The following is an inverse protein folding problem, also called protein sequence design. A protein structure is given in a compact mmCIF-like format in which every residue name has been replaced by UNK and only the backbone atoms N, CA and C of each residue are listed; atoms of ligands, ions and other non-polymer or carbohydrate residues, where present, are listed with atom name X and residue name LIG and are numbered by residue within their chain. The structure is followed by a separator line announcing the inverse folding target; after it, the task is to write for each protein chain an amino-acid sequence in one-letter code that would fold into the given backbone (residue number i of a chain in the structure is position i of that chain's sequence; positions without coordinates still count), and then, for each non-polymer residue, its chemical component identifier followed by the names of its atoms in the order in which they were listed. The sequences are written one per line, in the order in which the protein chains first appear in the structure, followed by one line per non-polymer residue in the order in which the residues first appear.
data_IF_821511403406
#
_entry.id   IF_821511403406
#
_cell.length_a   1.000
_cell.length_b   1.000
_cell.length_c   1.000
_cell.angle_alpha   90.00
_cell.angle_beta   90.00
_cell.angle_gamma   90.00
#
_symmetry.space_group_name_H-M   'P 1'
#
loop_
_entity.id
_entity.type
_entity.pdbx_description
1 polymer ?
#
# COMPACT_ATOMS: atom_id res chain seq x y z
N UNK A 1 8.90 -6.52 17.97
CA UNK A 1 8.18 -5.72 16.74
C UNK A 1 9.03 -4.49 16.76
N UNK A 2 9.18 -4.42 14.63
CA UNK A 2 10.73 -4.44 14.43
C UNK A 2 10.81 -2.08 14.61
N UNK A 3 11.71 -1.75 15.24
CA UNK A 3 12.14 -0.21 15.36
C UNK A 3 12.18 0.66 14.14
N UNK A 4 11.47 0.51 13.29
CA UNK A 4 11.82 0.99 11.84
C UNK A 4 10.53 1.95 11.49
N UNK A 5 11.29 3.26 11.29
CA UNK A 5 10.16 4.64 11.20
C UNK A 5 9.51 3.86 10.45
N UNK A 6 8.09 3.84 9.89
CA UNK A 6 7.20 3.79 8.74
C UNK A 6 6.35 5.23 8.84
N UNK A 7 6.27 6.23 7.54
CA UNK A 7 5.34 7.07 7.13
C UNK A 7 4.14 6.57 6.78
N UNK A 8 3.14 7.65 7.37
CA UNK A 8 2.04 7.47 7.33
C UNK A 8 1.35 8.86 6.13
N UNK A 9 1.14 7.85 4.91
CA UNK A 9 0.64 8.72 3.89
C UNK A 9 -0.62 8.77 3.90
N UNK A 10 -1.41 10.42 4.24
CA UNK A 10 -2.53 11.05 4.07
C UNK A 10 -3.73 10.35 2.68
N UNK A 11 -4.94 10.34 3.26
CA UNK A 11 -5.68 10.19 1.58
C UNK A 11 -5.56 11.46 0.77
N UNK A 12 -5.05 12.84 1.04
CA UNK A 12 -4.96 13.84 0.02
C UNK A 12 -3.81 13.90 -0.18
N UNK A 13 -2.26 12.72 0.45
CA UNK A 13 -1.13 13.12 -0.36
C UNK A 13 -1.14 11.71 -1.32
N UNK A 14 -2.16 10.11 -0.81
CA UNK A 14 -2.25 9.44 -1.82
C UNK A 14 -3.18 9.65 -3.01
N UNK A 15 -3.56 10.46 -2.78
CA UNK A 15 -4.35 10.94 -4.38
C UNK A 15 -3.80 11.81 -5.59
N UNK A 16 -2.79 12.75 -4.63
CA UNK A 16 -2.12 13.38 -5.38
C UNK A 16 -0.76 12.85 -5.82
N UNK A 17 -0.26 11.63 -5.60
CA UNK A 17 0.63 10.98 -5.67
C UNK A 17 0.37 9.90 -6.68
N UNK A 18 -0.80 9.60 -6.50
CA UNK A 18 -1.46 8.24 -7.54
C UNK A 18 -1.85 9.37 -8.80
N UNK A 19 -2.34 10.71 -8.81
CA UNK A 19 -2.60 11.13 -10.14
C UNK A 19 -1.37 12.03 -10.86
N UNK A 20 -0.64 12.46 -10.09
CA UNK A 20 1.09 12.70 -10.28
C UNK A 20 2.09 11.66 -10.91
N UNK A 21 1.74 10.25 -10.17
CA UNK A 21 2.50 9.16 -10.62
C UNK A 21 3.80 9.53 -9.76
N UNK A 22 3.40 9.74 -9.11
CA UNK A 22 4.55 9.33 -7.84
C UNK A 22 4.26 8.47 -6.65
N UNK A 23 3.56 8.00 -6.64
CA UNK A 23 3.13 6.96 -5.84
C UNK A 23 3.02 5.10 -6.89
N UNK A 24 3.42 4.50 -6.41
CA UNK A 24 3.02 3.16 -6.66
C UNK A 24 2.59 2.69 -5.15
N UNK A 25 1.13 2.19 -5.39
CA UNK A 25 0.21 1.45 -4.14
C UNK A 25 0.19 0.69 -4.28
N UNK A 26 0.66 -0.20 -3.63
CA UNK A 26 0.43 -2.02 -3.21
C UNK A 26 -0.46 -2.32 -1.91
N UNK A 27 -2.07 -3.18 -2.70
CA UNK A 27 -2.72 -3.69 -2.03
C UNK A 27 -2.18 -4.89 -1.43
N UNK A 28 -2.22 -5.05 -0.02
CA UNK A 28 -2.01 -6.44 0.95
C UNK A 28 -3.01 -6.85 1.04
N UNK A 29 -4.63 -6.74 0.60
CA UNK A 29 -5.49 -7.38 0.87
C UNK A 29 -5.52 -9.04 0.16
N UNK A 30 -6.23 -9.51 0.40
CA UNK A 30 -7.03 -10.90 0.03
C UNK A 30 -7.14 -10.35 -1.34
N UNK A 31 -7.16 -11.40 -2.53
CA UNK A 31 -7.81 -10.91 -3.67
C UNK A 31 -9.43 -11.32 -3.63
N UNK A 32 -10.16 -11.79 -2.95
CA UNK A 32 -11.85 -11.31 -2.72
C UNK A 32 -12.04 -9.99 -2.68
N UNK A 33 -11.63 -9.72 -1.30
CA UNK A 33 -11.54 -7.88 -1.00
C UNK A 33 -10.68 -7.32 -2.24
N UNK A 34 -10.39 -7.90 -3.09
CA UNK A 34 -9.86 -6.78 -3.83
C UNK A 34 -10.57 -6.32 -4.99
N UNK A 35 -11.17 -7.75 -5.61
CA UNK A 35 -12.39 -8.18 -7.00
C UNK A 35 -13.38 -7.24 -6.19
N UNK A 36 -13.70 -6.89 -4.67
CA UNK A 36 -15.00 -6.81 -4.58
C UNK A 36 -14.78 -5.11 -4.45
N UNK A 37 -13.85 -4.58 -4.87
CA UNK A 37 -13.12 -3.01 -5.20
C UNK A 37 -11.86 -2.53 -4.46
N UNK A 38 -11.27 -1.98 -5.33
CA UNK A 38 -9.88 -2.02 -4.99
C UNK A 38 -10.06 0.01 -5.53
N UNK A 39 -8.33 0.20 -4.80
CA UNK A 39 -7.69 2.06 -4.88
C UNK A 39 -7.34 1.95 -6.74
N UNK A 40 -8.29 2.77 -7.83
CA UNK A 40 -7.51 3.15 -8.75
C UNK A 40 -5.96 2.98 -9.45
N UNK A 41 -5.49 2.41 -10.01
CA UNK A 41 -4.18 1.91 -10.28
C UNK A 41 -2.97 1.52 -9.16
N UNK A 42 -3.75 0.93 -8.26
CA UNK A 42 -3.28 0.05 -7.30
C UNK A 42 -2.63 -1.47 -8.25
N UNK A 43 -2.11 -2.01 -7.25
CA UNK A 43 -1.74 -3.50 -7.57
C UNK A 43 -1.28 -4.14 -6.45
N UNK A 44 -1.86 -5.65 -6.40
CA UNK A 44 -2.29 -6.58 -5.93
C UNK A 44 -1.21 -7.41 -5.37
N UNK A 45 -0.46 -7.27 -4.11
CA UNK A 45 0.16 -8.57 -3.64
C UNK A 45 -0.26 -8.81 -2.04
N UNK A 46 -0.99 -9.68 -2.06
CA UNK A 46 -2.17 -10.33 -1.08
C UNK A 46 -0.87 -11.05 0.81
N UNK A 47 -1.45 -10.03 1.88
CA UNK A 47 -0.20 -10.64 2.64
C UNK A 47 -0.29 -12.10 3.57
N UNK A 48 -1.23 -12.78 2.54
CA UNK A 48 -0.72 -14.59 2.82
C UNK A 48 0.08 -14.80 1.90
N UNK A 49 0.22 -14.69 0.72
CA UNK A 49 1.10 -15.04 -0.44
C UNK A 49 2.20 -13.83 -0.80
N UNK A 50 2.55 -12.98 0.29
CA UNK A 50 3.03 -11.83 -0.08
C UNK A 50 4.72 -12.24 -0.44
N UNK A 51 5.00 -11.39 -1.77
CA UNK A 51 6.05 -11.93 -2.34
C UNK A 51 6.95 -10.73 -2.49
N UNK A 52 7.97 -10.56 -2.11
CA UNK A 52 9.30 -9.04 -2.04
C UNK A 52 9.25 -8.28 -3.39
N UNK A 53 9.49 -10.13 -4.62
CA UNK A 53 10.37 -9.70 -5.48
C UNK A 53 8.82 -9.16 -6.31
N UNK A 54 7.72 -9.38 -5.99
CA UNK A 54 6.54 -8.72 -6.80
C UNK A 54 6.22 -7.11 -6.20
N UNK A 55 6.62 -6.31 -5.90
CA UNK A 55 6.49 -5.45 -4.94
C UNK A 55 7.47 -4.71 -6.04
N UNK A 56 7.18 -3.29 -6.74
CA UNK A 56 7.58 -2.06 -7.15
C UNK A 56 9.15 -1.68 -7.64
N UNK A 57 9.75 -2.09 -8.29
CA UNK A 57 11.38 -1.93 -8.01
C UNK A 57 11.54 -0.09 -7.73
N UNK A 58 12.65 0.18 -6.83
CA UNK A 58 12.65 1.39 -6.19
C UNK A 58 12.92 2.04 -7.62
N UNK A 59 12.33 3.16 -7.28
CA UNK A 59 12.76 4.29 -8.55
C UNK A 59 12.73 5.77 -7.99
N UNK A 60 13.41 6.32 -8.41
CA UNK A 60 13.99 7.93 -8.25
C UNK A 60 12.55 9.14 -8.64
N UNK A 61 12.22 9.34 -7.41
CA UNK A 61 10.86 10.59 -7.54
C UNK A 61 9.67 9.44 -7.24
N UNK A 62 9.32 8.17 -7.14
CA UNK A 62 8.34 7.20 -7.13
C UNK A 62 9.02 6.89 -5.22
N UNK A 63 7.53 6.52 -5.11
CA UNK A 63 7.57 6.58 -3.35
C UNK A 63 6.16 5.21 -3.53
N UNK A 64 6.84 3.93 -3.02
CA UNK A 64 6.11 2.72 -2.82
C UNK A 64 5.22 2.69 -1.42
N UNK A 65 4.01 2.58 -1.56
CA UNK A 65 2.84 3.05 -0.43
C UNK A 65 2.60 1.81 -0.42
N UNK A 66 2.27 0.93 0.69
CA UNK A 66 1.54 0.02 1.34
C UNK A 66 0.20 0.13 1.85
N UNK A 67 -1.04 -0.54 1.19
CA UNK A 67 -2.67 -0.27 1.99
C UNK A 67 -3.09 -1.77 2.73
N UNK A 68 -3.93 -1.57 2.94
CA UNK A 68 -4.89 -2.94 3.31
C UNK A 68 -6.21 -2.02 3.71
N UNK A 69 -7.06 -3.06 4.02
CA UNK A 69 -8.32 -2.68 4.80
C UNK A 69 -8.60 -1.53 5.91
N UNK A 70 -7.42 -1.53 6.85
CA UNK A 70 -7.64 -0.45 7.87
C UNK A 70 -5.91 -0.66 8.43
N UNK A 71 -4.63 -0.28 7.85
CA UNK A 71 -3.44 -0.09 8.05
C UNK A 71 -2.55 -1.41 9.08
N UNK A 72 -3.57 -2.14 9.26
CA UNK A 72 -2.94 -3.38 10.32
C UNK A 72 -1.88 -4.28 9.30
N UNK A 73 -1.99 -5.10 8.09
CA UNK A 73 -1.57 -6.02 7.10
C UNK A 73 -0.80 -5.38 6.74
N UNK A 74 -0.89 -3.91 5.84
CA UNK A 74 0.29 -3.11 5.22
C UNK A 74 1.77 -2.74 6.58
N UNK A 75 1.32 -2.86 7.53
CA UNK A 75 2.81 -2.93 8.74
C UNK A 75 3.73 -4.03 8.82
N UNK A 76 2.22 -5.08 8.69
CA UNK A 76 3.10 -6.60 8.60
C UNK A 76 3.70 -7.51 7.40
N UNK A 77 3.29 -6.55 6.09
CA UNK A 77 3.65 -6.64 4.97
C UNK A 77 4.89 -5.57 4.82
N UNK A 78 5.28 -4.41 5.55
CA UNK A 78 6.36 -3.48 5.44
C UNK A 78 7.38 -4.81 6.12
N UNK A 79 7.07 -4.56 7.62
CA UNK A 79 8.07 -5.89 8.79
C UNK A 79 8.82 -6.46 7.55
N UNK A 80 7.82 -7.69 6.83
CA UNK A 80 8.15 -9.15 5.86
C UNK A 80 9.48 -8.25 4.78
N UNK A 81 9.02 -7.35 3.90
CA UNK A 81 9.25 -6.43 3.16
C UNK A 81 11.13 -6.01 3.83
N UNK A 82 11.34 -5.34 4.84
CA UNK A 82 12.42 -4.98 5.57
C UNK A 82 13.43 -5.85 5.86
N UNK A 83 12.74 -7.11 6.40
CA UNK A 83 13.39 -8.65 6.70
C UNK A 83 14.47 -9.07 5.47
N UNK A 84 13.64 -8.75 4.46
CA UNK A 84 14.06 -8.97 3.17
C UNK A 84 14.98 -8.17 2.55
N UNK A 85 15.47 -7.47 2.97
CA UNK A 85 16.24 -6.12 2.74
C UNK A 85 15.81 -5.31 1.76
N UNK A 86 14.20 -5.08 1.53
CA UNK A 86 13.57 -3.97 0.86
C UNK A 86 13.07 -2.68 2.21
N UNK A 87 14.29 -2.37 2.64
CA UNK A 87 14.14 -1.02 3.41
C UNK A 87 13.36 0.41 2.72
N UNK A 88 13.17 0.32 1.33
CA UNK A 88 12.93 1.51 0.57
C UNK A 88 11.55 1.48 0.69
N UNK A 89 10.97 0.23 0.80
CA UNK A 89 9.27 0.48 1.87
C UNK A 89 9.38 1.20 3.03
N UNK A 90 8.87 2.12 2.87
CA UNK A 90 8.77 2.84 4.20
C UNK A 90 7.65 3.61 4.45
N UNK A 91 6.58 3.58 3.98
CA UNK A 91 5.17 3.95 3.66
C UNK A 91 3.92 3.53 3.48
N UNK A 92 3.14 3.37 4.72
CA UNK A 92 2.05 2.58 4.33
C UNK A 92 0.26 3.88 4.36
N UNK A 93 -0.61 3.57 3.87
CA UNK A 93 -1.84 4.12 3.87
C UNK A 93 -2.68 3.53 5.14
N UNK A 94 -2.29 4.65 6.25
CA UNK A 94 -2.92 3.78 7.49
C UNK A 94 -4.18 3.95 7.46
N UNK A 95 -5.14 4.78 6.91
CA UNK A 95 -6.60 4.80 7.05
C UNK A 95 -6.89 3.28 5.73
N UNK A 96 -6.43 2.68 5.22
CA UNK A 96 -6.54 1.85 4.37
C UNK A 96 -7.82 2.16 3.33
N UNK A 97 -8.60 1.10 3.11
CA UNK A 97 -10.07 1.03 2.55
C UNK A 97 -11.14 1.50 3.35
N UNK A 98 -11.04 1.49 4.49
CA UNK A 98 -12.36 2.02 5.35
C UNK A 98 -12.16 3.36 5.09
N UNK A 99 -10.88 4.24 4.92
CA UNK A 99 -11.07 5.99 5.41
C UNK A 99 -11.32 6.15 3.46
N UNK A 100 -10.92 5.15 2.70
CA UNK A 100 -11.22 5.40 1.50
C UNK A 100 -12.85 5.41 0.82
N UNK A 101 -12.93 4.17 1.70
CA UNK A 101 -14.82 4.21 1.44
C UNK A 101 -15.82 4.81 2.16
N UNK A 102 -14.92 5.50 3.47
CA UNK A 102 -15.59 6.65 4.29
C UNK A 102 -15.85 7.81 3.46
N UNK A 103 -14.83 7.95 2.76
CA UNK A 103 -14.90 9.32 1.96
C UNK A 103 -15.80 9.44 0.87
N UNK A 104 -16.17 8.31 0.26
CA UNK A 104 -16.65 8.35 -1.18
C UNK A 104 -15.98 8.55 -2.05
N UNK A 105 -14.27 7.66 -1.90
CA UNK A 105 -13.69 8.07 -3.25
C UNK A 105 -14.06 7.05 -4.30
N UNK A 106 -13.23 7.50 -5.10
CA UNK A 106 -13.59 5.99 -6.40
C UNK A 106 -13.06 4.64 -6.25
N UNK A 107 -13.49 3.50 -6.68
CA UNK A 107 -12.96 2.03 -6.86
C UNK A 107 -12.92 1.60 -8.13
N UNK A 108 -11.84 0.79 -8.33
CA UNK A 108 -11.88 -0.31 -9.46
C UNK A 108 -12.84 -1.51 -9.23
N UNK A 109 -13.36 -2.36 -10.12
CA UNK A 109 -13.85 -3.96 -9.98
C UNK A 109 -12.59 -4.75 -10.90
#
# INVERSE_FOLDING_TARGET
MSDFQHEDVSREELKRGLADGTIDLVDVREPNEWADGHIKGATLNPLQSFDVEALPPQQPGKRIVLHCRSGKRSLVAMDRAHAAGRTDIKAHYAGGMLDWNAAGEPIEE
#
